data_IF_131449738864
#
_entry.id   IF_131449738864
#
_cell.length_a   1.000
_cell.length_b   1.000
_cell.length_c   1.000
_cell.angle_alpha   90.00
_cell.angle_beta   90.00
_cell.angle_gamma   90.00
#
_symmetry.space_group_name_H-M   'P 1'
#
loop_
_entity.id
_entity.type
_entity.pdbx_description
1 polymer ?
#
# COMPACT_ATOMS: atom_id res chain seq x y z
N UNK A 1 -8.97 -4.57 -39.79
CA UNK A 1 -8.80 -5.97 -38.72
C UNK A 1 -10.26 -5.73 -38.16
N UNK A 2 -10.62 -7.20 -38.06
CA UNK A 2 -12.49 -7.60 -38.14
C UNK A 2 -12.16 -7.04 -36.23
N UNK A 3 -13.60 -6.74 -35.45
CA UNK A 3 -13.75 -6.71 -34.12
C UNK A 3 -12.63 -7.16 -33.48
N UNK A 4 -13.44 -8.98 -33.63
CA UNK A 4 -12.27 -10.35 -32.97
C UNK A 4 -11.30 -10.54 -33.30
N UNK A 5 -10.54 -9.52 -34.01
CA UNK A 5 -9.13 -10.30 -34.44
C UNK A 5 -8.26 -9.44 -33.35
N UNK A 6 -9.29 -7.73 -33.66
CA UNK A 6 -8.54 -6.70 -32.48
C UNK A 6 -8.71 -7.11 -31.01
N UNK A 7 -9.82 -7.73 -30.54
CA UNK A 7 -10.05 -7.87 -28.97
C UNK A 7 -9.48 -8.85 -29.15
N UNK A 8 -8.97 -10.60 -29.60
CA UNK A 8 -7.75 -11.30 -29.41
C UNK A 8 -6.46 -11.20 -29.70
N UNK A 9 -6.30 -9.75 -30.22
CA UNK A 9 -4.94 -9.36 -30.30
C UNK A 9 -4.64 -8.45 -28.82
N UNK A 10 -5.55 -7.59 -28.39
CA UNK A 10 -5.41 -7.20 -27.13
C UNK A 10 -4.96 -7.92 -25.81
N UNK A 11 -6.17 -8.98 -25.84
CA UNK A 11 -6.34 -9.85 -24.94
C UNK A 11 -4.96 -11.15 -24.98
N UNK A 12 -4.55 -11.39 -26.12
CA UNK A 12 -2.81 -12.09 -26.23
C UNK A 12 -1.79 -11.39 -25.82
N UNK A 13 -1.93 -10.18 -26.49
CA UNK A 13 -0.72 -8.59 -25.57
C UNK A 13 -0.85 -8.71 -24.55
N UNK A 14 -2.04 -8.36 -23.75
CA UNK A 14 -2.18 -8.72 -22.36
C UNK A 14 -1.25 -9.68 -21.54
N UNK A 15 -1.74 -10.82 -21.96
CA UNK A 15 -1.35 -12.26 -21.16
C UNK A 15 0.17 -12.57 -21.80
N UNK A 16 0.79 -11.95 -22.91
CA UNK A 16 2.29 -11.73 -23.00
C UNK A 16 2.60 -10.86 -21.78
N UNK A 17 2.21 -9.75 -22.05
CA UNK A 17 2.63 -8.80 -20.94
C UNK A 17 2.73 -9.71 -19.39
N UNK A 18 1.84 -10.11 -18.94
CA UNK A 18 1.56 -10.29 -17.42
C UNK A 18 2.49 -11.59 -17.52
N UNK A 19 2.75 -12.20 -18.11
CA UNK A 19 4.06 -13.14 -18.18
C UNK A 19 5.35 -12.99 -18.06
N UNK A 20 5.26 -11.92 -18.92
CA UNK A 20 6.75 -11.03 -19.00
C UNK A 20 7.08 -10.40 -17.69
N UNK A 21 5.88 -9.60 -16.79
CA UNK A 21 6.09 -8.75 -15.68
C UNK A 21 6.34 -10.13 -14.53
N UNK A 22 5.68 -11.76 -14.56
CA UNK A 22 6.43 -12.33 -13.76
C UNK A 22 7.77 -12.95 -13.94
N UNK A 23 8.15 -12.64 -15.28
CA UNK A 23 9.10 -13.27 -14.97
C UNK A 23 10.31 -12.05 -14.67
N UNK A 24 10.06 -11.05 -14.46
CA UNK A 24 10.73 -9.96 -14.30
C UNK A 24 10.26 -9.55 -12.58
N UNK A 25 9.84 -10.09 -12.47
CA UNK A 25 9.33 -9.55 -10.88
C UNK A 25 10.40 -9.73 -10.09
N UNK A 26 11.12 -10.56 -9.75
CA UNK A 26 12.65 -10.56 -9.15
C UNK A 26 13.85 -9.38 -9.56
N UNK A 27 13.41 -8.27 -10.46
CA UNK A 27 14.56 -7.42 -10.80
C UNK A 27 13.01 -6.11 -10.58
N UNK A 28 11.74 -6.28 -10.49
CA UNK A 28 11.05 -5.19 -10.40
C UNK A 28 11.12 -4.26 -9.83
N UNK A 29 11.35 -4.57 -8.12
CA UNK A 29 11.36 -4.20 -7.14
C UNK A 29 11.50 -3.01 -6.75
N UNK A 30 13.63 -3.12 -6.96
CA UNK A 30 14.48 -1.43 -6.92
C UNK A 30 13.39 -0.37 -8.50
N UNK A 31 12.62 -0.87 -9.61
CA UNK A 31 12.17 0.05 -9.78
C UNK A 31 10.90 0.67 -9.74
N UNK A 32 10.10 -0.06 -9.34
CA UNK A 32 8.98 -0.03 -8.24
C UNK A 32 9.18 0.78 -7.18
N UNK A 33 10.22 1.04 -6.46
CA UNK A 33 10.56 1.46 -5.53
C UNK A 33 11.17 3.12 -5.32
N UNK A 34 11.78 3.01 -6.81
CA UNK A 34 12.55 4.03 -7.55
C UNK A 34 11.23 5.22 -8.12
N UNK A 35 10.38 4.29 -8.28
CA UNK A 35 8.86 4.60 -9.35
C UNK A 35 8.03 5.61 -8.06
N UNK A 36 7.89 4.81 -6.97
CA UNK A 36 7.49 5.21 -5.85
C UNK A 36 7.84 6.72 -4.88
N UNK A 37 9.25 6.43 -5.18
CA UNK A 37 10.10 7.52 -4.26
C UNK A 37 9.84 8.94 -5.64
N UNK A 38 10.25 8.51 -6.55
CA UNK A 38 10.48 9.81 -7.70
C UNK A 38 8.69 10.36 -7.33
N UNK A 39 7.96 9.49 -7.51
CA UNK A 39 6.38 10.21 -7.46
C UNK A 39 5.97 10.77 -6.10
N UNK A 40 7.07 10.21 -4.66
CA UNK A 40 6.66 10.66 -3.64
C UNK A 40 7.44 12.17 -3.69
N UNK A 41 8.63 12.33 -4.37
CA UNK A 41 9.31 13.72 -4.45
C UNK A 41 9.25 14.25 -5.14
N UNK A 42 8.49 14.11 -6.22
CA UNK A 42 7.90 15.30 -7.14
C UNK A 42 7.10 16.48 -7.36
N UNK A 43 6.26 16.56 -6.14
CA UNK A 43 6.18 18.04 -5.55
C UNK A 43 6.99 18.69 -4.81
N UNK A 44 8.12 18.18 -4.47
CA UNK A 44 9.22 18.85 -3.61
C UNK A 44 10.47 19.37 -4.93
N UNK A 45 10.30 18.30 -5.83
CA UNK A 45 11.10 19.12 -7.20
C UNK A 45 10.72 20.18 -7.81
N UNK A 46 9.26 20.15 -7.90
CA UNK A 46 8.84 21.24 -8.55
C UNK A 46 8.61 22.87 -7.47
N UNK A 47 8.46 22.09 -6.54
CA UNK A 47 8.85 23.38 -5.42
C UNK A 47 10.09 24.23 -5.56
N UNK A 48 11.02 23.33 -6.04
CA UNK A 48 12.41 23.80 -5.83
C UNK A 48 12.73 24.13 -7.36
N UNK A 49 12.14 24.06 -8.34
CA UNK A 49 11.97 24.43 -9.59
C UNK A 49 10.94 25.94 -9.84
N UNK A 50 10.09 26.34 -8.98
CA UNK A 50 9.75 27.49 -8.73
C UNK A 50 10.15 28.51 -8.08
N UNK A 51 11.61 27.96 -7.40
CA UNK A 51 12.31 28.73 -6.65
C UNK A 51 13.22 29.25 -7.58
N UNK A 52 13.40 28.43 -8.68
CA UNK A 52 14.39 29.04 -9.93
C UNK A 52 15.41 28.02 -9.99
N UNK A 53 15.74 26.89 -9.76
CA UNK A 53 16.19 25.63 -9.65
C UNK A 53 15.97 25.04 -11.17
N UNK A 54 17.04 24.90 -11.83
CA UNK A 54 16.65 23.56 -13.22
C UNK A 54 16.15 22.57 -12.50
N UNK A 55 14.87 21.94 -13.19
CA UNK A 55 15.25 20.56 -12.95
C UNK A 55 15.89 19.71 -12.47
N UNK A 56 16.97 19.17 -13.46
CA UNK A 56 18.42 18.69 -12.82
C UNK A 56 18.91 19.01 -11.59
N UNK A 57 19.01 20.09 -11.21
CA UNK A 57 19.47 20.94 -9.89
C UNK A 57 18.75 20.54 -8.69
N UNK A 58 17.45 20.70 -9.28
CA UNK A 58 16.55 20.02 -8.05
C UNK A 58 16.20 18.72 -7.49
N UNK A 59 16.37 17.71 -8.23
CA UNK A 59 16.45 16.29 -8.46
C UNK A 59 17.95 15.94 -8.05
N UNK A 60 18.78 16.66 -8.20
CA UNK A 60 19.88 16.40 -7.94
C UNK A 60 20.09 16.47 -6.59
N UNK A 61 19.84 17.50 -5.68
CA UNK A 61 19.32 18.36 -4.34
C UNK A 61 18.56 17.41 -3.82
N UNK A 62 17.41 17.14 -4.12
CA UNK A 62 16.28 16.30 -3.20
C UNK A 62 17.22 14.76 -3.13
N UNK A 63 17.61 13.88 -4.20
CA UNK A 63 18.72 12.50 -3.99
C UNK A 63 19.73 12.27 -3.20
N UNK A 64 20.23 13.89 -3.65
CA UNK A 64 21.39 14.07 -2.65
C UNK A 64 21.33 13.90 -1.30
N UNK A 65 19.92 14.89 -0.71
CA UNK A 65 19.43 14.93 0.39
C UNK A 65 19.12 13.58 1.19
N UNK A 66 18.23 13.19 0.10
CA UNK A 66 17.70 11.55 0.59
C UNK A 66 19.25 10.59 0.88
N UNK A 67 19.81 10.31 0.11
CA UNK A 67 21.25 9.90 0.38
C UNK A 67 21.98 10.06 1.60
N UNK A 68 22.11 11.48 1.47
CA UNK A 68 22.76 11.85 2.82
C UNK A 68 21.72 11.50 4.24
N UNK A 69 20.71 11.49 4.14
CA UNK A 69 20.33 11.21 5.61
C UNK A 69 19.65 9.83 5.18
N UNK A 70 19.45 8.76 4.15
CA UNK A 70 19.39 6.98 4.41
C UNK A 70 20.68 6.73 4.53
N UNK A 71 21.97 7.39 4.33
CA UNK A 71 23.14 6.88 4.79
C UNK A 71 23.32 7.27 6.52
N UNK A 72 23.36 8.59 6.76
CA UNK A 72 23.01 9.07 7.89
C UNK A 72 22.45 8.46 8.66
N UNK A 73 21.04 8.05 8.46
CA UNK A 73 20.19 7.34 9.62
C UNK A 73 20.47 5.70 9.48
N UNK A 74 21.24 5.15 7.96
CA UNK A 74 21.69 3.84 8.29
C UNK A 74 23.06 3.70 8.94
N UNK A 75 24.48 4.91 8.81
CA UNK A 75 25.39 4.35 9.67
C UNK A 75 25.24 4.92 11.03
N UNK A 76 24.24 5.58 11.89
CA UNK A 76 23.61 5.85 13.70
C UNK A 76 22.65 4.60 13.43
N UNK A 77 21.91 4.00 12.72
CA UNK A 77 20.88 2.86 13.06
C UNK A 77 21.62 1.15 13.04
N UNK A 78 22.47 1.34 12.02
CA UNK A 78 23.17 0.04 12.01
C UNK A 78 23.74 -0.58 12.82
N UNK A 79 24.26 0.02 13.23
CA UNK A 79 24.74 -0.04 14.56
C UNK A 79 24.28 -0.86 15.67
N UNK A 80 23.18 0.11 15.26
CA UNK A 80 22.01 -0.10 16.72
C UNK A 80 20.98 -1.41 16.30
N UNK A 81 20.59 -1.21 15.42
CA UNK A 81 20.05 -2.43 14.38
C UNK A 81 20.47 -3.73 14.82
N UNK A 82 21.85 -3.63 14.40
CA UNK A 82 22.68 -5.21 14.53
C UNK A 82 22.68 -5.85 16.17
N UNK A 83 23.45 -5.12 16.61
CA UNK A 83 23.50 -5.06 18.59
C UNK A 83 21.94 -5.23 18.43
N UNK A 84 20.41 -4.81 18.32
CA UNK A 84 19.72 -5.57 18.48
C UNK A 84 19.09 -6.36 17.51
N UNK A 85 19.22 -6.40 16.60
CA UNK A 85 18.76 -8.05 16.43
C UNK A 85 19.46 -9.00 16.68
N UNK A 86 21.30 -8.84 17.30
CA UNK A 86 22.29 -10.25 17.39
C UNK A 86 20.93 -10.34 19.21
N UNK A 87 20.53 -9.64 19.73
CA UNK A 87 19.69 -9.52 21.03
C UNK A 87 18.87 -10.38 21.18
N UNK A 88 17.68 -9.79 19.49
CA UNK A 88 16.69 -10.32 19.43
C UNK A 88 16.84 -11.64 19.02
N UNK A 89 18.00 -12.04 18.62
CA UNK A 89 18.00 -13.89 17.89
C UNK A 89 18.60 -14.20 19.43
N UNK A 90 19.61 -13.88 20.04
CA UNK A 90 20.14 -14.55 21.64
C UNK A 90 18.57 -14.44 22.48
N UNK A 91 17.33 -13.78 22.47
CA UNK A 91 16.21 -13.95 23.08
C UNK A 91 15.31 -14.88 22.59
N UNK A 92 15.12 -15.49 21.37
CA UNK A 92 14.31 -16.25 20.29
C UNK A 92 14.40 -17.56 21.43
N UNK A 93 15.92 -18.85 21.96
CA UNK A 93 15.12 -19.62 22.75
C UNK A 93 14.68 -19.40 24.15
N UNK A 94 14.75 -18.38 24.77
CA UNK A 94 14.20 -17.88 25.77
C UNK A 94 13.13 -17.61 25.65
N UNK A 95 12.65 -16.87 24.78
CA UNK A 95 11.16 -16.73 24.50
C UNK A 95 10.15 -18.15 24.18
N UNK A 96 11.29 -19.77 23.75
CA UNK A 96 10.49 -20.34 23.30
C UNK A 96 10.50 -21.91 24.66
N UNK A 97 11.05 -21.36 25.65
CA UNK A 97 11.19 -21.79 26.85
C UNK A 97 10.18 -20.96 27.86
N UNK A 98 10.28 -19.49 28.07
CA UNK A 98 9.21 -18.72 28.64
C UNK A 98 7.91 -19.27 28.35
N UNK A 99 7.69 -19.22 27.29
CA UNK A 99 6.07 -19.60 26.66
C UNK A 99 5.72 -21.31 26.90
N UNK A 100 7.00 -21.94 27.03
CA UNK A 100 6.46 -23.35 27.58
C UNK A 100 6.22 -23.53 29.01
N UNK A 101 7.13 -22.27 29.95
CA UNK A 101 6.38 -22.61 30.90
C UNK A 101 5.43 -21.68 31.43
N UNK A 102 4.72 -20.69 30.62
CA UNK A 102 3.42 -20.15 30.39
C UNK A 102 2.49 -21.04 30.19
N UNK A 103 2.56 -21.86 29.72
CA UNK A 103 1.58 -23.03 28.69
C UNK A 103 1.40 -24.14 29.25
N UNK A 104 2.32 -24.50 30.55
CA UNK A 104 2.39 -25.39 31.24
C UNK A 104 1.41 -26.00 31.95
N UNK A 105 1.04 -24.96 32.88
CA UNK A 105 -0.23 -24.87 33.56
C UNK A 105 -1.67 -25.21 32.43
N UNK A 106 -1.40 -24.12 31.59
CA UNK A 106 -2.83 -24.75 30.76
C UNK A 106 -2.78 -25.70 30.11
N UNK A 107 -1.99 -26.36 29.73
CA UNK A 107 -1.58 -28.27 28.95
C UNK A 107 -2.46 -28.94 30.08
N UNK A 108 -1.31 -28.53 31.36
CA UNK A 108 -2.09 -29.32 32.59
C UNK A 108 -3.35 -29.18 32.58
N UNK A 109 -4.33 -28.34 32.55
CA UNK A 109 -5.61 -28.46 32.38
C UNK A 109 -6.16 -29.18 31.53
N UNK A 110 -5.66 -28.74 30.53
CA UNK A 110 -6.34 -29.64 29.38
C UNK A 110 -6.07 -31.17 29.55
N UNK A 111 -4.52 -31.27 30.45
CA UNK A 111 -4.70 -32.99 30.21
C UNK A 111 -5.74 -33.74 31.14
N UNK A 112 -6.43 -32.84 31.95
CA UNK A 112 -7.23 -33.48 32.82
C UNK A 112 -8.68 -33.72 31.83
N UNK A 113 -8.56 -33.49 30.88
CA UNK A 113 -10.25 -33.35 29.89
C UNK A 113 -9.65 -34.03 28.54
N UNK A 114 -8.64 -34.32 28.24
CA UNK A 114 -7.84 -34.96 26.80
C UNK A 114 -7.45 -36.33 26.77
N UNK A 115 -7.59 -37.03 26.29
CA UNK A 115 -6.71 -38.30 26.33
C UNK A 115 -5.27 -38.51 25.59
N UNK A 116 -4.54 -39.25 26.35
CA UNK A 116 -3.35 -39.30 25.78
C UNK A 116 -2.80 -39.11 24.46
N UNK A 117 -3.68 -39.91 23.50
CA UNK A 117 -3.01 -39.70 22.59
C UNK A 117 -3.71 -38.42 21.40
N UNK A 118 -4.37 -37.79 22.00
CA UNK A 118 -4.61 -36.22 21.52
C UNK A 118 -3.36 -34.90 22.28
N UNK A 119 -2.87 -35.22 23.14
CA UNK A 119 -2.31 -34.59 24.25
C UNK A 119 -0.89 -34.63 23.27
N UNK A 120 -0.54 -36.29 23.17
CA UNK A 120 1.02 -36.42 22.16
C UNK A 120 0.95 -35.44 20.80
N UNK A 121 -0.78 -35.60 20.33
CA UNK A 121 -0.81 -34.70 18.66
C UNK A 121 -0.24 -33.75 18.94
N UNK A 122 -1.44 -33.03 19.71
CA UNK A 122 -0.80 -31.43 20.33
C UNK A 122 0.56 -31.23 20.91
N UNK A 123 1.72 -31.73 21.29
CA UNK A 123 2.87 -31.17 21.67
C UNK A 123 3.26 -31.71 20.52
N UNK A 124 3.58 -32.66 19.08
CA UNK A 124 3.99 -33.05 18.03
C UNK A 124 3.21 -32.09 16.93
N UNK A 125 2.54 -31.31 16.80
CA UNK A 125 2.16 -29.89 16.53
C UNK A 125 2.69 -28.96 16.48
N UNK A 126 2.81 -28.75 18.38
CA UNK A 126 2.98 -27.54 18.48
C UNK A 126 4.90 -27.78 18.45
N UNK A 127 5.67 -28.42 18.70
CA UNK A 127 6.69 -28.52 18.51
C UNK A 127 7.33 -28.30 16.84
N UNK A 128 6.39 -29.23 15.76
CA UNK A 128 6.69 -28.80 14.73
C UNK A 128 6.38 -27.19 14.51
N UNK A 129 5.11 -26.87 14.80
CA UNK A 129 5.01 -25.01 14.51
C UNK A 129 5.72 -24.47 15.32
N UNK A 130 6.57 -24.73 16.45
CA UNK A 130 8.15 -24.13 16.33
C UNK A 130 9.06 -24.38 15.94
N UNK A 131 9.17 -25.59 15.60
CA UNK A 131 10.53 -25.47 14.72
C UNK A 131 10.20 -25.20 13.52
N UNK A 132 9.02 -25.26 12.66
CA UNK A 132 9.17 -24.42 11.43
C UNK A 132 9.43 -22.90 11.90
N UNK A 133 8.80 -22.05 13.28
CA UNK A 133 9.02 -20.94 13.59
C UNK A 133 10.49 -20.44 13.47
N UNK A 134 11.39 -21.34 14.33
CA UNK A 134 12.79 -21.32 14.46
C UNK A 134 13.44 -21.40 12.71
N UNK A 135 13.11 -22.07 11.86
CA UNK A 135 13.50 -22.94 11.12
C UNK A 135 13.59 -21.30 10.04
N UNK A 136 11.96 -20.72 10.21
CA UNK A 136 11.82 -19.36 9.69
C UNK A 136 12.90 -18.35 9.98
N UNK A 137 12.70 -18.38 11.41
CA UNK A 137 13.69 -17.26 11.53
C UNK A 137 15.08 -17.41 11.48
N UNK A 138 16.19 -18.77 11.80
CA UNK A 138 17.15 -19.27 11.38
C UNK A 138 17.19 -18.65 10.07
N UNK A 139 16.43 -19.48 9.29
CA UNK A 139 16.60 -18.74 7.49
C UNK A 139 16.78 -17.38 6.92
N UNK A 140 15.88 -16.81 7.82
CA UNK A 140 16.14 -14.81 7.70
C UNK A 140 17.42 -14.73 8.25
N UNK A 141 17.68 -15.08 9.48
CA UNK A 141 18.60 -14.38 10.11
C UNK A 141 20.06 -14.80 9.38
N UNK A 142 20.47 -16.54 9.07
CA UNK A 142 21.06 -17.03 8.26
C UNK A 142 21.00 -16.08 6.87
N UNK A 143 20.21 -16.32 6.11
CA UNK A 143 20.34 -15.58 4.86
C UNK A 143 20.66 -14.19 5.18
N UNK A 144 20.60 -13.44 5.90
CA UNK A 144 20.97 -11.75 6.44
C UNK A 144 22.81 -11.92 6.69
N UNK A 145 23.31 -13.02 7.06
CA UNK A 145 24.60 -13.54 7.48
C UNK A 145 25.70 -14.22 6.81
N UNK A 146 25.04 -15.06 6.40
CA UNK A 146 25.90 -16.51 5.33
C UNK A 146 25.54 -15.85 3.80
N UNK A 147 24.38 -14.93 3.42
CA UNK A 147 24.13 -14.42 2.25
C UNK A 147 24.86 -13.41 1.67
N UNK A 148 26.21 -13.50 1.00
CA UNK A 148 26.47 -12.35 0.15
C UNK A 148 25.19 -12.01 -0.83
N UNK A 149 24.30 -13.04 -1.32
CA UNK A 149 23.53 -12.97 -2.19
C UNK A 149 22.52 -11.85 -1.32
N UNK A 150 22.05 -11.82 0.08
CA UNK A 150 20.58 -10.44 1.14
C UNK A 150 21.18 -9.58 0.81
N UNK A 151 22.97 -9.45 0.93
CA UNK A 151 23.58 -8.12 0.98
C UNK A 151 23.38 -7.67 -0.24
N UNK A 152 23.81 -8.42 -1.71
CA UNK A 152 24.06 -7.98 -2.44
C UNK A 152 22.37 -7.61 -3.09
N UNK A 153 21.02 -8.35 -2.50
CA UNK A 153 20.10 -7.40 -3.11
C UNK A 153 19.94 -6.44 -2.01
N UNK A 154 20.25 -6.16 -0.90
CA UNK A 154 19.73 -4.78 -0.18
C UNK A 154 20.91 -3.95 -1.25
N UNK A 155 22.12 -4.09 -1.25
CA UNK A 155 22.97 -3.34 -1.73
C UNK A 155 22.19 -2.88 -3.62
N UNK A 156 21.59 -3.69 -4.38
CA UNK A 156 21.30 -3.53 -5.43
C UNK A 156 19.57 -2.19 -5.26
N UNK A 157 19.26 -3.31 -4.32
CA UNK A 157 18.21 -1.68 -3.75
C UNK A 157 18.37 -0.37 -3.42
N UNK A 158 19.92 -0.65 -2.71
CA UNK A 158 20.18 0.78 -2.23
C UNK A 158 20.83 1.92 -3.18
N UNK A 159 21.25 1.25 -4.62
CA UNK A 159 21.77 1.72 -5.39
C UNK A 159 21.11 1.74 -6.86
N UNK A 160 20.32 0.82 -6.79
CA UNK A 160 19.79 0.79 -8.43
C UNK A 160 17.91 1.73 -7.82
N UNK A 161 18.10 1.59 -7.01
CA UNK A 161 16.50 2.55 -6.39
C UNK A 161 16.51 3.77 -6.44
N UNK A 162 17.54 4.55 -5.88
CA UNK A 162 17.99 5.98 -6.16
C UNK A 162 18.47 6.26 -7.42
N UNK A 163 19.16 5.93 -8.17
CA UNK A 163 19.35 6.00 -9.60
C UNK A 163 18.13 5.88 -10.29
N UNK A 164 17.41 5.25 -10.22
CA UNK A 164 15.84 4.88 -11.10
C UNK A 164 14.72 6.06 -10.54
N UNK A 165 14.97 6.37 -9.42
CA UNK A 165 14.44 7.72 -8.83
C UNK A 165 14.89 8.67 -9.12
N UNK A 166 16.21 9.05 -9.18
CA UNK A 166 16.45 10.10 -10.07
C UNK A 166 16.12 10.53 -11.66
N UNK A 167 16.51 9.33 -12.19
CA UNK A 167 15.93 9.81 -13.66
C UNK A 167 14.50 9.70 -14.20
N UNK A 168 13.75 8.80 -13.29
CA UNK A 168 12.24 8.86 -13.09
C UNK A 168 11.71 10.83 -12.57
N UNK A 169 12.51 11.36 -11.87
CA UNK A 169 12.47 12.11 -11.19
C UNK A 169 12.61 13.50 -12.43
N UNK A 170 13.72 13.29 -12.79
CA UNK A 170 14.24 14.61 -13.98
C UNK A 170 13.81 14.27 -14.89
N UNK A 171 13.57 12.93 -15.67
CA UNK A 171 12.88 13.12 -16.88
C UNK A 171 11.14 12.47 -16.96
N UNK A 172 10.94 12.56 -15.61
CA UNK A 172 9.49 12.81 -15.77
C UNK A 172 8.61 13.44 -16.67
N UNK A 173 8.86 14.91 -17.19
CA UNK A 173 7.78 15.92 -18.08
C UNK A 173 7.83 15.25 -19.34
N UNK A 174 9.37 14.90 -19.44
CA UNK A 174 9.89 14.31 -20.84
C UNK A 174 9.05 13.21 -21.30
N UNK A 175 8.76 12.24 -20.26
CA UNK A 175 8.15 11.19 -20.40
C UNK A 175 6.96 11.38 -20.72
N UNK A 176 6.26 11.97 -19.78
CA UNK A 176 4.50 12.17 -19.85
C UNK A 176 4.66 13.06 -21.39
N UNK A 177 5.14 13.85 -21.49
CA UNK A 177 5.08 14.54 -22.97
C UNK A 177 4.97 13.91 -24.23
N UNK A 178 6.25 12.88 -23.78
CA UNK A 178 6.51 11.82 -25.17
C UNK A 178 5.10 10.74 -25.32
N UNK A 179 4.74 10.15 -23.94
CA UNK A 179 3.26 9.48 -23.89
C UNK A 179 2.49 10.04 -24.75
N UNK A 180 2.09 11.72 -23.95
CA UNK A 180 0.98 12.23 -25.06
C UNK A 180 1.15 12.59 -26.31
N UNK A 181 2.04 12.57 -27.05
CA UNK A 181 2.20 12.60 -28.11
C UNK A 181 2.07 11.60 -28.98
N UNK A 182 1.94 10.34 -28.31
CA UNK A 182 1.18 8.97 -29.31
C UNK A 182 -0.15 8.97 -29.32
N UNK A 183 -0.96 9.53 -28.18
CA UNK A 183 -1.96 9.88 -27.89
C UNK A 183 -3.34 9.99 -28.87
N UNK A 184 -4.23 8.72 -29.19
CA UNK A 184 -5.18 9.02 -30.90
C UNK A 184 -6.09 10.66 -30.41
N UNK A 185 -6.06 10.99 -31.36
CA UNK A 185 -6.76 13.42 -31.22
C UNK A 185 -7.94 12.60 -30.88
N UNK A 186 -8.56 11.85 -31.45
CA UNK A 186 -10.07 12.04 -31.00
C UNK A 186 -10.53 10.83 -29.68
N UNK A 187 -9.39 10.48 -28.67
CA UNK A 187 -9.70 10.20 -27.55
C UNK A 187 -8.71 10.83 -26.53
N UNK A 188 -7.90 11.54 -27.03
CA UNK A 188 -6.71 12.10 -26.49
C UNK A 188 -7.32 13.02 -24.85
N UNK A 189 -8.08 13.61 -25.26
CA UNK A 189 -9.11 14.35 -24.33
C UNK A 189 -9.47 13.59 -22.94
N UNK A 190 -10.21 12.42 -23.12
CA UNK A 190 -10.70 11.76 -22.60
C UNK A 190 -9.81 10.39 -21.69
N UNK A 191 -8.57 10.49 -22.38
CA UNK A 191 -7.19 9.33 -21.87
C UNK A 191 -6.68 10.56 -21.06
N UNK A 192 -6.32 11.70 -20.99
CA UNK A 192 -6.07 13.01 -20.29
C UNK A 192 -6.50 12.56 -18.55
N UNK A 193 -7.76 12.94 -19.11
CA UNK A 193 -8.46 12.98 -17.83
C UNK A 193 -8.79 12.08 -17.05
N UNK A 194 -8.73 10.52 -17.82
CA UNK A 194 -8.52 9.30 -16.58
C UNK A 194 -7.29 9.30 -16.56
N UNK A 195 -6.34 9.49 -17.09
CA UNK A 195 -4.85 9.55 -16.28
C UNK A 195 -4.40 10.85 -15.19
N UNK A 196 -5.30 11.82 -15.29
CA UNK A 196 -5.27 13.06 -14.18
C UNK A 196 -6.37 12.39 -13.30
N UNK A 197 -7.27 11.34 -13.19
CA UNK A 197 -7.94 10.54 -12.02
C UNK A 197 -6.72 9.84 -11.06
N UNK A 198 -6.43 9.06 -12.53
CA UNK A 198 -5.06 7.82 -11.89
C UNK A 198 -3.96 8.69 -11.00
N UNK A 199 -3.62 9.55 -11.36
CA UNK A 199 -2.58 10.10 -10.82
C UNK A 199 -2.79 10.99 -9.31
N UNK A 200 -4.18 11.35 -9.24
CA UNK A 200 -4.37 12.22 -8.21
C UNK A 200 -5.14 11.28 -7.40
N UNK A 201 -5.71 10.13 -8.22
CA UNK A 201 -6.00 8.94 -6.59
C UNK A 201 -4.58 7.84 -6.22
N UNK A 202 -3.67 7.90 -6.95
CA UNK A 202 -2.06 7.14 -6.54
C UNK A 202 -1.50 8.36 -5.28
N UNK A 203 -1.21 9.96 -5.96
CA UNK A 203 -0.65 10.67 -5.27
C UNK A 203 -1.41 10.89 -3.68
N UNK A 204 -2.41 10.80 -3.89
CA UNK A 204 -3.18 10.62 -2.96
C UNK A 204 -3.06 9.37 -1.87
N UNK A 205 -2.94 8.63 -2.29
CA UNK A 205 -2.72 7.45 -1.51
C UNK A 205 -1.42 7.14 -1.22
N UNK A 206 -0.16 7.42 -1.82
CA UNK A 206 1.33 7.40 -1.49
C UNK A 206 1.48 8.08 -0.57
N UNK A 207 1.29 9.42 -0.42
CA UNK A 207 1.29 10.90 0.36
C UNK A 207 0.51 10.16 1.88
N UNK A 208 -0.70 9.81 1.49
CA UNK A 208 -1.07 9.30 2.45
C UNK A 208 -0.76 8.71 3.35
N UNK A 209 -0.28 7.20 2.94
CA UNK A 209 0.58 6.19 3.20
C UNK A 209 1.48 6.46 4.06
N UNK A 210 2.73 7.10 3.20
CA UNK A 210 4.03 7.94 4.09
C UNK A 210 3.66 7.82 5.03
N UNK A 211 2.44 9.78 5.26
CA UNK A 211 2.31 10.38 6.07
C UNK A 211 1.84 8.99 7.42
N UNK A 212 0.91 7.92 7.66
CA UNK A 212 0.42 7.00 8.27
C UNK A 212 1.94 5.91 8.58
N UNK A 213 2.49 5.76 7.89
CA UNK A 213 3.86 4.87 8.00
C UNK A 213 4.50 5.83 9.14
N UNK A 214 4.86 7.15 8.68
CA UNK A 214 6.12 7.65 10.08
C UNK A 214 5.08 8.38 11.93
N UNK A 215 4.00 8.59 11.22
CA UNK A 215 3.42 8.51 12.50
C UNK A 215 3.45 7.52 12.98
N UNK A 216 3.20 6.56 12.92
CA UNK A 216 3.18 5.04 13.33
C UNK A 216 4.38 4.95 13.99
N UNK A 217 5.45 5.39 13.21
CA UNK A 217 6.73 4.71 13.50
C UNK A 217 7.38 5.67 14.56
N UNK A 218 7.04 6.63 14.80
CA UNK A 218 7.27 7.49 15.86
C UNK A 218 6.20 7.24 17.13
N UNK A 219 5.11 6.74 17.19
CA UNK A 219 4.07 6.16 17.65
C UNK A 219 4.44 4.89 18.88
N UNK A 220 4.79 4.09 17.41
CA UNK A 220 5.29 2.38 18.44
C UNK A 220 6.92 2.75 19.00
N UNK A 221 7.82 3.68 17.78
CA UNK A 221 8.98 3.70 18.94
C UNK A 221 9.00 4.45 19.44
N UNK A 222 8.81 5.37 20.18
CA UNK A 222 8.34 6.27 21.08
C UNK A 222 7.73 5.46 22.51
N UNK A 223 6.13 5.07 21.81
CA UNK A 223 5.48 4.22 23.34
C UNK A 223 6.05 3.35 23.93
N UNK A 224 6.67 2.43 22.36
CA UNK A 224 7.76 0.83 23.14
C UNK A 224 9.15 1.57 23.61
N UNK A 225 9.50 2.71 23.54
CA UNK A 225 10.64 3.12 24.51
C UNK A 225 10.52 3.39 25.37
N UNK A 226 9.21 4.49 25.54
CA UNK A 226 8.96 4.93 27.08
C UNK A 226 8.08 3.60 28.04
N UNK A 227 7.61 2.53 27.40
CA UNK A 227 7.72 1.32 28.04
C UNK A 227 8.65 0.84 28.53
N UNK A 228 10.15 0.72 28.03
CA UNK A 228 11.36 0.37 28.75
C UNK A 228 11.44 -1.04 28.13
N UNK A 229 10.89 -1.01 26.88
CA UNK A 229 10.95 -2.43 26.21
C UNK A 229 12.27 -2.63 25.51
N UNK A 230 12.95 -3.50 25.56
CA UNK A 230 14.25 -3.71 24.60
C UNK A 230 13.98 -3.96 23.34
N UNK A 231 15.19 -3.31 22.77
CA UNK A 231 14.66 -3.21 21.32
C UNK A 231 13.09 -2.28 20.59
N UNK A 232 12.98 -1.70 22.03
CA UNK A 232 11.82 -0.95 21.32
C UNK A 232 10.99 0.29 19.68
N UNK A 233 12.33 0.90 20.49
CA UNK A 233 12.52 1.42 18.96
C UNK A 233 12.46 1.03 17.38
N UNK A 234 13.43 -0.30 17.77
CA UNK A 234 13.35 -0.71 16.38
C UNK A 234 12.51 -1.94 15.89
N UNK A 235 11.77 -2.42 17.27
CA UNK A 235 10.47 -3.03 16.86
C UNK A 235 9.38 -1.89 16.38
N UNK A 236 9.23 -0.82 17.03
CA UNK A 236 8.40 0.41 16.71
C UNK A 236 8.42 0.97 15.48
N UNK A 237 9.55 1.12 14.85
CA UNK A 237 10.10 2.02 13.56
C UNK A 237 9.95 1.00 12.48
N UNK A 238 10.57 -0.40 12.95
CA UNK A 238 10.07 -1.51 11.86
C UNK A 238 8.45 -1.92 11.57
N UNK A 239 7.71 -2.03 12.84
CA UNK A 239 6.31 -2.48 12.50
C UNK A 239 5.37 -1.12 11.79
N UNK A 240 6.16 0.61 12.78
CA UNK A 240 5.46 1.50 11.53
C UNK A 240 5.73 1.60 10.13
N UNK A 241 6.94 0.85 9.71
CA UNK A 241 7.84 1.02 8.24
C UNK A 241 6.82 0.18 7.46
N UNK A 242 6.58 -1.31 7.98
CA UNK A 242 5.37 -2.07 7.69
C UNK A 242 4.20 -1.74 7.53
N UNK A 243 3.63 -0.75 8.27
CA UNK A 243 2.25 -0.20 8.49
C UNK A 243 1.69 0.52 6.83
N UNK A 244 3.00 0.08 5.93
CA UNK A 244 2.44 0.80 4.04
C UNK A 244 1.57 -0.32 3.98
N UNK A 245 1.88 -1.61 4.49
CA UNK A 245 0.84 -2.19 4.98
C UNK A 245 -0.48 -2.63 5.54
N UNK A 246 -1.94 -2.01 5.39
CA UNK A 246 -2.34 -2.16 6.51
C UNK A 246 -2.56 -3.39 7.29
N UNK A 247 -3.12 -3.02 8.83
CA UNK A 247 -2.86 -3.85 9.33
C UNK A 247 -1.93 -4.75 9.77
N UNK A 248 -0.68 -5.26 8.94
CA UNK A 248 0.27 -5.73 8.95
C UNK A 248 1.54 -5.29 9.89
N UNK A 249 1.66 -4.15 9.90
CA UNK A 249 2.86 -3.73 10.29
C UNK A 249 2.48 -3.57 12.33
N UNK A 250 1.01 -3.08 12.65
CA UNK A 250 0.82 -3.67 13.88
C UNK A 250 0.51 -4.85 14.24
N UNK A 251 0.24 -6.21 13.44
CA UNK A 251 0.20 -7.44 13.79
C UNK A 251 1.75 -7.89 14.40
N UNK A 252 2.50 -8.01 13.09
CA UNK A 252 3.85 -8.20 12.97
C UNK A 252 4.52 -7.59 14.39
N UNK A 253 4.19 -5.89 14.32
CA UNK A 253 4.50 -5.54 15.63
C UNK A 253 4.32 -5.90 17.26
N UNK A 254 2.97 -5.74 17.25
CA UNK A 254 2.34 -7.00 18.51
C UNK A 254 3.09 -8.12 18.74
N UNK A 255 2.98 -8.76 17.75
CA UNK A 255 3.22 -10.41 18.23
C UNK A 255 5.07 -10.37 18.50
N UNK A 256 5.69 -9.54 17.66
CA UNK A 256 7.28 -9.91 18.26
C UNK A 256 7.35 -8.91 19.46
N UNK A 257 6.98 -7.66 19.68
CA UNK A 257 7.07 -6.64 20.47
C UNK A 257 6.27 -7.17 21.88
N UNK A 258 4.97 -7.95 21.74
CA UNK A 258 4.72 -8.76 23.45
C UNK A 258 5.38 -9.76 23.40
N UNK A 259 6.10 -10.53 22.51
CA UNK A 259 6.60 -11.95 22.72
C UNK A 259 8.17 -11.64 23.61
N UNK A 260 9.29 -10.39 22.83
CA UNK A 260 9.66 -9.68 23.75
C UNK A 260 9.47 -9.35 25.17
N UNK A 261 8.68 -8.37 25.60
CA UNK A 261 7.68 -8.07 26.76
C UNK A 261 7.86 -9.35 27.15
N UNK A 262 7.29 -10.22 27.19
CA UNK A 262 7.38 -11.64 27.95
C UNK A 262 8.43 -12.48 28.62
N UNK A 263 9.14 -12.51 27.61
CA UNK A 263 10.25 -12.79 27.86
C UNK A 263 11.18 -11.63 28.77
N UNK A 264 11.03 -10.76 28.68
CA UNK A 264 11.80 -9.43 29.45
C UNK A 264 11.37 -9.30 30.45
N UNK A 265 9.96 -9.51 30.78
CA UNK A 265 9.09 -8.58 32.36
C UNK A 265 8.55 -9.87 32.65
N UNK A 266 8.51 -10.01 34.00
CA UNK A 266 7.87 -10.92 34.94
C UNK A 266 6.35 -10.32 35.04
N UNK A 267 6.29 -9.20 35.17
CA UNK A 267 5.12 -8.75 35.72
C UNK A 267 4.14 -8.09 34.58
N UNK A 268 2.67 -8.58 34.72
CA UNK A 268 1.58 -8.70 33.56
C UNK A 268 1.34 -7.01 33.26
N UNK A 269 1.96 -5.87 33.82
CA UNK A 269 1.41 -4.31 33.84
C UNK A 269 2.47 -3.95 32.37
N UNK A 270 3.64 -4.06 32.31
CA UNK A 270 4.18 -3.83 31.31
C UNK A 270 3.91 -4.35 29.89
N UNK A 271 3.42 -5.67 30.19
CA UNK A 271 2.78 -6.07 28.77
C UNK A 271 1.86 -5.73 28.35
N UNK A 272 0.78 -5.49 29.59
CA UNK A 272 -0.21 -5.23 28.73
C UNK A 272 0.13 -3.61 28.04
N UNK A 273 0.76 -3.10 28.64
CA UNK A 273 1.31 -1.79 28.33
C UNK A 273 1.88 -1.50 26.86
N UNK A 274 2.77 -2.39 26.64
CA UNK A 274 3.20 -3.23 25.14
C UNK A 274 1.98 -3.42 24.23
N UNK A 275 1.01 -4.17 24.55
CA UNK A 275 -0.14 -4.66 23.73
C UNK A 275 -0.96 -3.55 23.69
N UNK A 276 -1.36 -2.52 24.39
CA UNK A 276 -1.84 -1.39 24.76
C UNK A 276 -1.44 0.12 23.72
N UNK A 277 -0.05 0.10 23.74
CA UNK A 277 0.61 0.63 22.29
C UNK A 277 0.21 0.38 20.86
N UNK A 278 0.35 -1.17 20.20
CA UNK A 278 -0.18 -1.39 19.19
C UNK A 278 -1.41 -1.29 19.51
N UNK A 279 -2.41 -1.27 20.04
CA UNK A 279 -3.97 -1.46 19.93
C UNK A 279 -4.34 -0.07 20.09
N UNK A 280 -3.66 1.03 20.52
CA UNK A 280 -4.35 2.51 20.57
C UNK A 280 -3.82 3.05 19.58
N UNK A 281 -2.53 2.57 18.75
CA UNK A 281 -2.20 3.09 17.61
C UNK A 281 -2.52 2.30 16.34
N UNK A 282 -3.15 1.03 16.50
CA UNK A 282 -3.72 0.32 15.49
C UNK A 282 -5.28 1.02 15.30
N UNK A 283 -5.80 1.39 16.43
CA UNK A 283 -7.12 2.20 16.89
C UNK A 283 -7.45 3.46 15.79
N UNK A 284 -6.04 4.36 16.14
CA UNK A 284 -5.77 5.76 15.87
C UNK A 284 -5.43 5.22 14.26
N UNK A 285 -4.80 4.53 13.91
CA UNK A 285 -4.82 4.07 12.56
C UNK A 285 -5.78 4.07 11.62
N UNK A 286 -6.89 3.15 12.29
CA UNK A 286 -7.91 2.89 11.43
C UNK A 286 -8.50 3.87 11.33
N UNK A 287 -9.22 4.46 12.55
CA UNK A 287 -10.52 5.58 12.88
C UNK A 287 -9.92 7.27 12.87
N UNK A 288 -8.55 7.84 12.87
CA UNK A 288 -8.07 8.84 12.63
C UNK A 288 -7.30 8.72 11.81
N UNK A 289 -5.99 8.54 11.44
CA UNK A 289 -4.93 8.38 10.30
C UNK A 289 -5.80 8.28 9.06
N UNK A 290 -5.86 6.75 8.66
CA UNK A 290 -6.24 6.31 7.54
C UNK A 290 -7.58 7.07 6.86
N UNK A 291 -8.96 7.77 7.72
CA UNK A 291 -9.48 8.46 6.92
C UNK A 291 -9.18 9.92 6.72
N UNK A 292 -8.21 10.41 7.83
CA UNK A 292 -8.24 11.80 7.52
C UNK A 292 -6.83 12.23 6.35
N UNK A 293 -5.77 10.86 6.37
CA UNK A 293 -4.57 11.51 5.55
C UNK A 293 -4.66 10.63 3.93
N UNK A 294 -5.65 8.91 4.18
CA UNK A 294 -5.65 8.45 3.04
C UNK A 294 -7.22 7.92 2.40
N UNK A 295 -7.92 8.11 3.38
CA UNK A 295 -9.68 8.28 3.02
C UNK A 295 -10.01 9.27 1.81
N UNK A 296 -11.07 8.39 1.49
CA UNK A 296 -11.77 9.04 0.03
C UNK A 296 -11.19 9.32 -1.43
N UNK A 297 -10.21 9.41 -1.39
CA UNK A 297 -8.99 8.93 -2.33
C UNK A 297 -9.19 7.64 -3.16
N UNK A 298 -8.91 7.05 -2.57
CA UNK A 298 -8.80 5.44 -3.21
C UNK A 298 -10.86 4.82 -4.08
N UNK A 299 -11.58 5.09 -3.05
CA UNK A 299 -13.10 4.52 -3.43
C UNK A 299 -13.16 3.09 -3.31
N UNK A 300 -12.46 2.33 -2.82
CA UNK A 300 -12.73 0.97 -2.81
C UNK A 300 -13.25 0.47 -1.53
N UNK A 301 -14.08 -0.43 -1.80
CA UNK A 301 -14.40 -1.38 -0.83
C UNK A 301 -12.88 -2.17 -0.08
N UNK A 302 -13.41 -2.15 1.37
CA UNK A 302 -12.35 -2.85 1.99
C UNK A 302 -11.97 -4.61 1.48
N UNK A 303 -13.21 -5.38 1.05
CA UNK A 303 -13.25 -6.23 0.54
C UNK A 303 -12.16 -6.32 -0.93
N UNK A 304 -12.40 -5.29 -1.53
CA UNK A 304 -11.26 -5.21 -2.83
C UNK A 304 -9.95 -5.54 -2.23
N UNK A 305 -9.46 -4.43 -1.40
CA UNK A 305 -8.32 -4.16 -0.66
C UNK A 305 -7.70 -5.36 -0.15
N UNK A 306 -8.67 -6.22 0.55
CA UNK A 306 -8.41 -7.55 1.05
C UNK A 306 -7.68 -7.98 0.08
N UNK A 307 -8.95 -8.19 -1.12
CA UNK A 307 -8.30 -9.60 -2.33
C UNK A 307 -7.24 -9.09 -2.99
N UNK A 308 -7.13 -7.68 -3.36
CA UNK A 308 -5.74 -6.97 -4.31
C UNK A 308 -4.60 -7.50 -3.48
N UNK A 309 -4.56 -7.47 -2.38
CA UNK A 309 -3.64 -7.87 -1.22
C UNK A 309 -2.71 -9.32 -1.46
N UNK A 310 -4.05 -9.98 -1.62
CA UNK A 310 -3.86 -11.51 -1.31
C UNK A 310 -3.63 -12.00 -2.72
N UNK A 311 -4.47 -10.96 -3.66
CA UNK A 311 -4.36 -11.57 -5.08
C UNK A 311 -2.83 -10.80 -5.89
N UNK A 312 -2.50 -10.15 -5.22
CA UNK A 312 -0.84 -9.45 -5.84
C UNK A 312 0.46 -10.60 -4.67
N UNK A 313 0.31 -10.73 -3.68
CA UNK A 313 1.48 -11.31 -3.17
C UNK A 313 1.18 -13.08 -3.61
N UNK A 314 -0.01 -13.25 -4.29
CA UNK A 314 0.09 -14.97 -4.61
C UNK A 314 0.79 -14.33 -6.05
N UNK A 315 0.65 -13.67 -7.33
CA UNK A 315 0.70 -13.28 -8.26
C UNK A 315 2.59 -12.95 -8.47
N UNK A 316 3.09 -12.43 -7.48
CA UNK A 316 4.19 -11.03 -7.41
C UNK A 316 5.33 -11.09 -6.49
N UNK A 317 4.57 -11.62 -5.31
CA UNK A 317 5.06 -12.19 -3.85
C UNK A 317 5.07 -10.44 -3.35
N UNK A 318 5.92 -10.14 -2.69
CA UNK A 318 6.12 -9.05 -1.61
C UNK A 318 5.85 -7.77 -2.84
N UNK A 319 6.96 -7.42 -3.74
CA UNK A 319 6.43 -6.46 -4.71
C UNK A 319 4.64 -6.54 -5.12
N UNK A 320 4.04 -7.33 -5.29
CA UNK A 320 2.51 -7.18 -5.64
C UNK A 320 2.12 -7.05 -4.61
N UNK A 321 1.90 -7.50 -3.34
CA UNK A 321 1.37 -6.65 -1.88
C UNK A 321 1.53 -5.56 -2.21
N UNK A 322 3.06 -4.65 -2.18
CA UNK A 322 3.32 -3.16 -1.95
C UNK A 322 2.30 -2.60 -3.14
N UNK A 323 2.37 -3.16 -4.73
CA UNK A 323 1.48 -2.69 -5.53
C UNK A 323 0.00 -2.90 -5.65
N UNK A 324 -0.47 -3.60 -5.12
CA UNK A 324 -1.93 -4.61 -5.09
C UNK A 324 -2.65 -2.89 -4.76
N UNK A 325 -2.57 -2.07 -3.96
CA UNK A 325 -3.65 -0.87 -3.48
C UNK A 325 -3.36 -0.26 -5.14
N UNK A 326 -2.51 0.78 -5.30
CA UNK A 326 -2.25 1.18 -5.66
C UNK A 326 -2.91 0.81 -7.77
N UNK A 327 -2.38 -0.13 -7.76
CA UNK A 327 -2.97 -0.99 -8.75
C UNK A 327 -4.71 -1.56 -8.61
N UNK A 328 -4.98 -1.83 -7.76
CA UNK A 328 -6.40 -1.60 -7.53
C UNK A 328 -7.55 -0.28 -7.65
N UNK A 329 -6.55 0.53 -7.03
CA UNK A 329 -7.07 2.12 -7.18
C UNK A 329 -7.25 2.66 -8.92
N UNK A 330 -6.19 2.00 -9.85
CA UNK A 330 -5.88 1.88 -11.09
C UNK A 330 -7.59 1.73 -12.49
N UNK A 331 -7.50 0.36 -11.37
CA UNK A 331 -8.54 -0.81 -12.07
C UNK A 331 -9.97 -0.48 -11.54
N UNK A 332 -9.88 0.83 -9.73
CA UNK A 332 -11.01 1.00 -10.00
C UNK A 332 -11.60 2.19 -11.03
N UNK A 333 -10.57 3.32 -11.09
CA UNK A 333 -10.69 4.26 -11.71
C UNK A 333 -11.29 3.97 -13.11
N UNK A 334 -10.79 3.07 -13.47
CA UNK A 334 -10.84 2.59 -15.17
C UNK A 334 -12.40 1.68 -15.12
N UNK A 335 -12.48 0.99 -14.29
CA UNK A 335 -13.86 0.42 -14.02
C UNK A 335 -14.71 1.33 -14.03
N UNK A 336 -15.08 2.19 -13.01
CA UNK A 336 -15.87 3.47 -12.98
C UNK A 336 -16.12 4.29 -14.32
N UNK A 337 -15.31 4.64 -14.92
CA UNK A 337 -14.96 5.22 -15.97
C UNK A 337 -15.91 4.06 -17.45
N UNK A 338 -15.40 2.81 -17.49
CA UNK A 338 -15.91 1.95 -18.27
C UNK A 338 -17.62 1.30 -18.11
N UNK A 339 -17.67 1.78 -17.03
CA UNK A 339 -18.84 1.34 -16.43
C UNK A 339 -20.36 3.06 -16.69
N UNK A 340 -19.89 4.09 -16.71
CA UNK A 340 -20.16 5.42 -17.18
C UNK A 340 -20.32 5.56 -18.50
N UNK A 341 -19.16 4.76 -19.32
CA UNK A 341 -19.27 4.82 -20.86
C UNK A 341 -20.63 3.97 -21.63
N UNK A 342 -20.42 2.27 -20.87
CA UNK A 342 -21.39 1.65 -20.72
C UNK A 342 -22.99 2.02 -20.63
N UNK A 343 -23.13 2.30 -19.46
CA UNK A 343 -24.23 2.73 -19.16
C UNK A 343 -25.03 4.21 -20.02
N UNK A 344 -24.13 5.04 -20.74
CA UNK A 344 -24.20 5.96 -21.82
C UNK A 344 -24.80 5.37 -23.29
N UNK A 345 -23.95 4.26 -23.53
CA UNK A 345 -24.10 3.36 -24.56
C UNK A 345 -25.38 2.83 -25.28
N UNK A 346 -25.52 3.07 -26.54
CA UNK A 346 -26.92 2.19 -26.85
C UNK A 346 -26.82 1.06 -26.64
N UNK A 347 -26.02 0.12 -26.40
CA UNK A 347 -25.87 -1.04 -25.73
C UNK A 347 -27.05 -0.95 -24.49
N UNK A 348 -26.68 -0.25 -23.87
CA UNK A 348 -27.32 -0.39 -22.46
C UNK A 348 -28.86 -0.07 -22.36
N UNK A 349 -29.18 0.58 -23.80
CA UNK A 349 -30.15 1.54 -23.65
C UNK A 349 -31.37 0.77 -24.40
N UNK A 350 -30.83 -0.45 -25.03
CA UNK A 350 -31.73 -1.09 -26.40
C UNK A 350 -31.47 -0.68 -27.14
N UNK A 351 -30.66 -0.30 -28.18
CA UNK A 351 -30.49 0.43 -29.49
C UNK A 351 -31.19 2.31 -29.55
N UNK A 352 -31.90 2.31 -28.69
CA UNK A 352 -32.40 3.42 -28.34
C UNK A 352 -31.03 4.90 -28.31
N UNK A 353 -30.90 5.32 -28.68
CA UNK A 353 -30.53 6.54 -28.22
C UNK A 353 -30.77 7.28 -26.81
N UNK A 354 -29.82 7.49 -26.09
CA UNK A 354 -29.94 8.10 -24.53
C UNK A 354 -30.75 9.10 -24.98
N UNK A 355 -32.02 9.59 -24.79
CA UNK A 355 -33.28 10.46 -25.03
C UNK A 355 -32.34 11.72 -24.27
N UNK A 356 -31.94 12.62 -24.80
CA UNK A 356 -31.55 14.11 -25.08
C UNK A 356 -31.81 14.38 -23.97
N UNK A 357 -31.36 15.12 -22.57
CA UNK A 357 -32.48 15.50 -21.41
C UNK A 357 -32.75 17.10 -21.74
N UNK A 358 -31.92 17.29 -22.92
CA UNK A 358 -32.18 18.75 -23.20
C UNK A 358 -33.55 19.23 -23.42
N UNK A 359 -33.50 17.79 -24.70
CA UNK A 359 -35.13 17.81 -25.47
C UNK A 359 -36.31 18.04 -24.68
N UNK A 360 -36.37 17.58 -23.31
CA UNK A 360 -37.72 17.87 -22.41
C UNK A 360 -37.86 18.87 -21.81
N UNK A 361 -36.49 20.08 -21.39
CA UNK A 361 -36.38 21.31 -20.58
C UNK A 361 -37.12 22.11 -21.62
N UNK A 362 -36.82 22.27 -22.78
CA UNK A 362 -37.06 22.74 -24.12
C UNK A 362 -38.72 22.38 -24.49
N UNK A 363 -38.85 21.26 -24.34
CA UNK A 363 -40.18 21.18 -24.54
C UNK A 363 -41.13 21.35 -23.60
N UNK A 364 -41.03 21.17 -22.54
CA UNK A 364 -41.85 21.43 -21.04
C UNK A 364 -41.77 23.01 -21.32
N UNK A 365 -40.59 24.08 -21.44
CA UNK A 365 -40.77 25.45 -21.20
C UNK A 365 -41.61 26.21 -22.52
N UNK A 366 -41.84 25.68 -23.48
CA UNK A 366 -42.18 25.84 -24.26
C UNK A 366 -43.91 25.58 -24.27
N UNK A 367 -44.30 24.81 -23.52
CA UNK A 367 -45.19 24.02 -23.03
C UNK A 367 -45.88 24.52 -22.26
N UNK A 368 -45.28 25.79 -21.32
CA UNK A 368 -45.95 26.51 -19.73
C UNK A 368 -45.86 27.56 -21.04
N UNK A 369 -45.19 28.21 -21.92
CA UNK A 369 -44.98 29.39 -22.50
C UNK A 369 -46.29 29.29 -23.33
N UNK A 370 -46.66 28.50 -24.24
CA UNK A 370 -48.23 28.65 -25.00
C UNK A 370 -49.09 28.61 -23.99
N UNK A 371 -49.19 27.99 -22.92
CA UNK A 371 -50.48 27.66 -21.98
C UNK A 371 -50.59 29.41 -21.26
N UNK A 372 -49.40 29.91 -21.15
CA UNK A 372 -49.52 31.48 -20.27
C UNK A 372 -50.08 32.13 -22.00
N UNK A 373 -49.71 32.31 -23.42
CA UNK A 373 -50.09 33.24 -23.99
C UNK A 373 -51.71 32.43 -24.22
N UNK A 374 -51.97 31.86 -24.28
CA UNK A 374 -53.24 31.36 -24.61
C UNK A 374 -54.67 31.61 -23.38
N UNK A 375 -53.69 31.61 -22.17
CA UNK A 375 -54.69 32.16 -20.98
C UNK A 375 -55.14 33.48 -20.81
N UNK A 376 -53.85 34.40 -21.60
CA UNK A 376 -53.99 35.73 -21.16
C UNK A 376 -55.03 36.47 -22.47
N UNK A 377 -55.06 35.40 -23.48
CA UNK A 377 -55.83 35.76 -24.67
C UNK A 377 -57.01 35.30 -24.28
N UNK A 378 -57.27 34.70 -23.24
CA UNK A 378 -58.94 34.70 -23.02
C UNK A 378 -59.21 35.35 -21.99
N UNK A 379 -58.68 35.78 -21.03
CA UNK A 379 -58.84 37.08 -20.36
C UNK A 379 -59.18 38.59 -21.24
N UNK A 380 -58.70 38.58 -21.87
CA UNK A 380 -58.59 40.02 -23.00
C UNK A 380 -59.24 39.99 -23.77
N UNK A 381 -60.21 39.07 -23.65
CA UNK A 381 -61.51 38.64 -24.41
C UNK A 381 -62.92 38.31 -23.29
N UNK A 382 -62.57 38.74 -22.11
CA UNK A 382 -63.83 39.30 -21.30
C UNK A 382 -63.53 40.13 -20.36
N UNK A 383 -63.08 41.08 -21.20
CA UNK A 383 -63.65 43.03 -20.80
C UNK A 383 -63.44 43.26 -21.73
#
# INVERSE_FOLDING_TARGET
MSREKRTLFWIAGLAVFVFVLQLLSGVLMPFVAGMAIAYFLDPVADKLEQKGLSRTLATTAIIAAFFFVAVGVLVLLFPLLQAQVVSLAAFVPDLIDTFRDYAEPFLERLRADLSAPEMERLKEAAGNYAGTAIQWMSGLLGGLWEGGLAVFNVLSLLIITPVVAFYLLRDWDLIVARFDSYLPRAAASTIREQCAAIDTTIAGFVRGQASVCLVLAAWYGFGLSVVGLESGLLVGIGAGAISFIPYLGAAIGLIVGVGIALAQFSDWLPIGLVAGVFIIGQTTESYVLTPRLVGGRIGLHPVWIIFALLAGGALFGFTGVLLAIPAAAIIGVLIRFGLSRYLESPLYHGGKAPGNPMGKTKAKSQTRAKAKTKSKSRARKKK
#
